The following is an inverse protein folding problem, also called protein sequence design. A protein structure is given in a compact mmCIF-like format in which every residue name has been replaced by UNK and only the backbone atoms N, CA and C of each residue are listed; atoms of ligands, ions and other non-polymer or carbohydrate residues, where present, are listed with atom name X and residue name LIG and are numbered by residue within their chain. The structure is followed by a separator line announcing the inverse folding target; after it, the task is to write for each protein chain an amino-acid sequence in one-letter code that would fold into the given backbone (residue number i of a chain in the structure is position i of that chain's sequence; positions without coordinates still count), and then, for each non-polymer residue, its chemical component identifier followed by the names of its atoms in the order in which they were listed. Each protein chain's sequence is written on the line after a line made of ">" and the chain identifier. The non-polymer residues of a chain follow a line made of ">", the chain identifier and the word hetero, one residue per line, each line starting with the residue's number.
data_IF_843746325858
#
_entry.id   IF_843746325858
#
_cell.length_a   1.000
_cell.length_b   1.000
_cell.length_c   1.000
_cell.angle_alpha   90.00
_cell.angle_beta   90.00
_cell.angle_gamma   90.00
#
_symmetry.space_group_name_H-M   'P 1'
#
loop_
_entity.id
_entity.type
_entity.pdbx_description
1 polymer ?
#
# COMPACT_ATOMS: atom_id res chain seq x y z
N UNK A 1 11.03 -22.34 -30.79
CA UNK A 1 11.09 -21.06 -29.87
C UNK A 1 10.34 -21.24 -28.72
N UNK A 2 11.40 -21.11 -27.69
CA UNK A 2 10.71 -21.34 -26.27
C UNK A 2 10.91 -20.55 -25.88
N UNK A 3 9.63 -19.58 -25.39
CA UNK A 3 9.38 -18.42 -24.49
C UNK A 3 10.33 -18.53 -23.14
N UNK A 4 11.61 -18.19 -23.11
CA UNK A 4 11.88 -17.92 -21.61
C UNK A 4 10.63 -16.84 -20.87
N UNK A 5 10.20 -17.33 -19.95
CA UNK A 5 9.31 -16.39 -19.09
C UNK A 5 10.00 -16.21 -18.54
N UNK A 6 10.61 -14.88 -18.27
CA UNK A 6 11.20 -13.71 -17.22
C UNK A 6 10.08 -13.78 -16.23
N UNK A 7 10.86 -14.70 -14.92
CA UNK A 7 10.41 -14.39 -13.94
C UNK A 7 11.24 -12.91 -13.40
N UNK A 8 9.73 -11.94 -12.60
CA UNK A 8 9.93 -10.58 -12.76
C UNK A 8 10.00 -10.88 -11.14
N UNK A 9 11.30 -10.56 -10.27
CA UNK A 9 11.39 -10.75 -9.19
C UNK A 9 11.21 -9.51 -8.13
N UNK A 10 9.87 -9.12 -7.53
CA UNK A 10 9.79 -7.88 -6.78
C UNK A 10 10.47 -8.02 -5.85
N UNK A 11 11.81 -7.07 -5.15
CA UNK A 11 12.30 -6.82 -4.22
C UNK A 11 11.51 -5.95 -3.33
N UNK A 12 11.28 -5.94 -2.40
CA UNK A 12 10.67 -4.65 -1.41
C UNK A 12 10.20 -5.36 0.11
N UNK A 13 10.45 -4.64 0.98
CA UNK A 13 10.65 -5.04 2.85
C UNK A 13 9.33 -5.79 2.99
N UNK A 14 9.38 -7.07 3.86
CA UNK A 14 8.10 -7.36 3.47
C UNK A 14 8.04 -7.85 4.91
N UNK A 15 6.38 -6.89 5.71
CA UNK A 15 6.17 -6.81 6.49
C UNK A 15 4.44 -7.75 6.39
N UNK A 16 4.78 -8.95 7.69
CA UNK A 16 4.00 -10.28 7.95
C UNK A 16 2.52 -9.26 7.96
N UNK A 17 1.29 -9.37 7.66
CA UNK A 17 0.30 -8.75 7.65
C UNK A 17 -0.68 -10.58 7.88
N UNK A 18 -1.37 -9.83 9.15
CA UNK A 18 -2.70 -10.79 9.56
C UNK A 18 -3.93 -10.32 9.05
N UNK A 19 -3.88 -10.95 8.09
CA UNK A 19 -5.76 -11.03 7.81
C UNK A 19 -6.36 -11.14 9.16
N UNK A 20 -7.08 -9.99 9.50
CA UNK A 20 -8.24 -10.21 10.51
C UNK A 20 -9.62 -9.10 10.37
N UNK A 21 -10.40 -9.49 10.88
CA UNK A 21 -11.99 -8.39 10.35
C UNK A 21 -11.28 -7.02 11.35
N UNK A 22 -10.78 -6.65 12.55
CA UNK A 22 -10.11 -6.09 13.08
C UNK A 22 -8.80 -4.92 12.25
N UNK A 23 -7.89 -5.72 11.76
CA UNK A 23 -7.03 -5.17 10.89
C UNK A 23 -7.51 -4.59 10.01
N UNK A 24 -8.37 -5.58 9.04
CA UNK A 24 -8.95 -5.17 7.45
C UNK A 24 -9.85 -3.52 7.92
N UNK A 25 -10.86 -3.75 9.03
CA UNK A 25 -11.78 -2.31 8.97
C UNK A 25 -10.54 -1.23 9.21
N UNK A 26 -9.82 -1.55 10.37
CA UNK A 26 -8.97 -0.11 10.56
C UNK A 26 -8.09 -0.09 9.45
N UNK A 27 -7.48 -1.02 8.38
CA UNK A 27 -7.04 -0.20 7.30
C UNK A 27 -7.78 0.67 6.17
N UNK A 28 -9.62 -0.02 6.22
CA UNK A 28 -10.57 0.48 5.40
C UNK A 28 -11.10 1.92 6.07
N UNK A 29 -10.65 2.20 7.14
CA UNK A 29 -11.39 3.23 7.74
C UNK A 29 -10.22 4.36 7.55
N UNK A 30 -8.92 4.21 7.43
CA UNK A 30 -7.90 4.98 7.15
C UNK A 30 -8.33 5.13 5.05
N UNK A 31 -8.23 4.31 4.58
CA UNK A 31 -8.43 4.23 3.36
C UNK A 31 -9.47 5.45 2.71
N UNK A 32 -10.63 5.14 3.26
CA UNK A 32 -11.30 6.09 2.95
C UNK A 32 -11.75 7.31 3.48
N UNK A 33 -10.72 7.47 4.69
CA UNK A 33 -10.76 9.15 5.13
C UNK A 33 -9.87 9.45 4.16
N UNK A 34 -8.78 8.72 3.70
CA UNK A 34 -7.52 9.76 2.47
C UNK A 34 -8.70 9.09 1.35
N UNK A 35 -9.34 8.68 0.72
CA UNK A 35 -10.05 8.96 -0.61
C UNK A 35 -11.25 10.34 -0.10
N UNK A 36 -11.35 10.60 1.08
CA UNK A 36 -12.57 11.60 0.93
C UNK A 36 -11.86 13.13 1.33
N UNK A 37 -10.30 12.90 1.50
CA UNK A 37 -8.99 14.21 1.51
C UNK A 37 -9.47 14.65 0.30
N UNK A 38 -9.01 16.16 0.50
CA UNK A 38 -9.59 17.25 -0.62
C UNK A 38 -8.35 17.14 -1.44
N UNK A 39 -7.28 16.19 -0.98
CA UNK A 39 -6.24 16.41 -1.66
C UNK A 39 -5.95 15.04 -3.05
N UNK A 40 -6.71 13.70 -2.19
CA UNK A 40 -6.65 12.49 -2.92
C UNK A 40 -7.91 12.88 -4.03
N UNK A 41 -9.13 13.30 -3.03
CA UNK A 41 -10.12 13.68 -4.02
C UNK A 41 -10.63 13.47 -4.89
N UNK A 42 -9.38 15.03 -5.65
CA UNK A 42 -9.24 15.56 -6.80
C UNK A 42 -8.60 14.22 -7.94
N UNK A 43 -7.86 13.45 -7.62
CA UNK A 43 -6.97 12.51 -8.49
C UNK A 43 -7.86 11.36 -9.02
N UNK A 44 -7.29 10.78 -9.84
CA UNK A 44 -8.36 9.69 -10.76
C UNK A 44 -7.00 8.40 -10.91
N UNK A 45 -7.48 7.73 -11.07
CA UNK A 45 -6.21 6.78 -11.87
C UNK A 45 -5.36 6.21 -10.71
N UNK A 46 -4.16 5.66 -11.22
CA UNK A 46 -2.81 5.48 -10.35
C UNK A 46 -2.45 5.98 -9.11
N UNK A 47 -2.62 7.28 -9.75
CA UNK A 47 -2.18 8.61 -9.11
C UNK A 47 -2.92 8.72 -7.53
N UNK A 48 -4.42 8.40 -8.30
CA UNK A 48 -4.94 8.27 -6.85
C UNK A 48 -4.69 7.43 -5.76
N UNK A 49 -4.67 5.97 -6.56
CA UNK A 49 -3.95 4.97 -5.67
C UNK A 49 -3.02 5.53 -5.00
N UNK A 50 -1.83 5.81 -5.34
CA UNK A 50 -0.59 6.15 -4.75
C UNK A 50 -0.92 7.56 -3.42
N UNK A 51 -1.88 8.65 -3.76
CA UNK A 51 -1.83 9.35 -2.70
C UNK A 51 -2.33 9.07 -1.66
N UNK A 52 -3.76 8.06 -1.77
CA UNK A 52 -4.42 7.12 -1.00
C UNK A 52 -2.97 6.54 -0.26
N UNK A 53 -2.48 5.78 -0.71
CA UNK A 53 -1.12 4.84 0.13
C UNK A 53 -0.53 6.06 1.01
N UNK A 54 0.01 6.95 0.18
CA UNK A 54 1.05 7.70 1.05
C UNK A 54 0.33 8.43 2.35
N UNK A 55 -1.28 9.05 2.15
CA UNK A 55 -2.00 9.17 3.06
C UNK A 55 -2.18 8.68 4.19
N UNK A 56 -2.48 7.51 3.77
CA UNK A 56 -2.59 6.27 4.87
C UNK A 56 -1.71 6.20 6.04
N UNK A 57 -0.42 5.92 5.49
CA UNK A 57 0.60 6.18 5.75
C UNK A 57 2.09 6.52 5.07
N UNK A 58 2.43 7.87 5.40
CA UNK A 58 3.45 8.12 4.45
C UNK A 58 5.11 7.87 4.57
N UNK A 59 5.60 6.96 5.80
CA UNK A 59 6.43 6.40 5.91
C UNK A 59 6.45 4.58 5.42
N UNK A 60 4.83 3.79 5.13
CA UNK A 60 4.67 2.34 5.30
C UNK A 60 5.18 2.76 3.61
N UNK A 61 4.05 4.14 2.94
CA UNK A 61 4.90 4.30 1.34
C UNK A 61 6.31 4.41 1.00
N UNK A 62 7.19 5.08 1.44
CA UNK A 62 8.31 5.35 1.30
C UNK A 62 9.45 4.21 1.82
N UNK A 63 9.00 3.05 2.30
CA UNK A 63 9.65 1.91 2.23
C UNK A 63 8.79 0.77 1.52
N UNK A 64 7.96 1.07 0.93
CA UNK A 64 7.36 -0.46 -0.34
C UNK A 64 7.34 0.39 -1.63
N UNK A 65 7.13 1.63 -2.09
CA UNK A 65 6.66 2.10 -3.05
C UNK A 65 7.33 3.47 -3.44
N UNK A 66 8.32 3.51 -2.75
CA UNK A 66 9.72 5.24 -3.22
C UNK A 66 10.45 5.05 -4.51
N UNK A 67 11.09 3.39 -4.41
CA UNK A 67 12.22 3.10 -5.58
C UNK A 67 11.32 2.52 -6.82
N UNK A 68 10.23 2.05 -6.17
CA UNK A 68 9.24 1.62 -7.21
C UNK A 68 8.37 1.58 -7.42
N UNK A 69 7.55 3.11 -8.00
CA UNK A 69 6.08 3.23 -8.33
C UNK A 69 5.28 2.01 -8.50
N UNK A 70 4.03 2.05 -7.87
CA UNK A 70 2.57 1.68 -8.56
C UNK A 70 2.26 2.23 -10.20
N UNK A 71 2.36 1.53 -11.28
CA UNK A 71 2.20 1.89 -12.67
C UNK A 71 0.70 1.80 -12.78
N UNK A 72 0.45 2.52 -14.02
CA UNK A 72 -1.09 1.90 -14.30
C UNK A 72 -1.17 0.59 -15.21
N UNK A 73 -1.79 0.06 -14.81
CA UNK A 73 -2.05 -1.50 -15.35
C UNK A 73 -1.41 -2.49 -14.35
N UNK A 74 -0.76 -2.32 -13.97
CA UNK A 74 0.26 -3.17 -12.13
C UNK A 74 -0.76 -3.74 -11.59
N UNK A 75 -0.32 -5.55 -11.32
CA UNK A 75 -1.28 -5.64 -10.45
C UNK A 75 -0.01 -5.23 -8.85
N UNK A 76 -0.56 -4.67 -7.53
CA UNK A 76 -0.10 -4.60 -6.40
C UNK A 76 0.38 -5.48 -5.55
N UNK A 77 1.01 -6.74 -6.03
CA UNK A 77 1.60 -7.37 -4.65
C UNK A 77 2.24 -7.34 -3.46
N UNK A 78 2.38 -5.60 -3.43
CA UNK A 78 2.99 -5.40 -2.48
C UNK A 78 1.97 -4.77 -1.31
N UNK A 79 0.69 -4.85 -1.80
CA UNK A 79 -0.69 -4.07 -0.72
C UNK A 79 -0.60 -4.80 0.56
N UNK A 80 -0.39 -6.33 0.69
CA UNK A 80 -0.26 -7.00 1.82
C UNK A 80 1.00 -6.42 2.43
N UNK A 81 2.16 -6.32 2.50
CA UNK A 81 3.16 -5.94 2.96
C UNK A 81 2.90 -4.59 3.82
N UNK A 82 2.42 -4.13 3.11
CA UNK A 82 2.01 -2.36 3.00
C UNK A 82 1.09 -2.02 4.39
N UNK A 83 0.00 -3.27 4.25
CA UNK A 83 -0.68 -3.49 5.44
C UNK A 83 -0.05 -3.86 6.48
N UNK A 84 0.30 -4.12 6.54
CA UNK A 84 1.28 -5.61 7.23
C UNK A 84 2.45 -4.49 8.36
N UNK A 85 2.68 -3.25 7.50
CA UNK A 85 3.49 -1.88 8.13
C UNK A 85 2.48 -1.02 8.60
N UNK A 86 1.63 -0.59 7.99
CA UNK A 86 0.24 -0.37 8.62
C UNK A 86 -0.04 -0.43 10.05
N UNK A 87 -0.36 -1.45 10.31
CA UNK A 87 -0.93 -2.31 11.06
C UNK A 87 0.44 -2.27 12.71
N UNK A 88 1.85 -2.93 11.85
CA UNK A 88 2.56 -2.74 12.94
C UNK A 88 2.85 -1.46 13.81
N UNK A 89 2.62 -0.13 12.94
CA UNK A 89 3.54 1.06 13.11
C UNK A 89 1.95 1.97 13.86
N UNK A 90 0.99 1.24 13.45
CA UNK A 90 -0.27 1.83 14.18
C UNK A 90 -0.36 1.82 15.46
N UNK A 91 -0.38 -0.38 15.81
CA UNK A 91 0.00 -0.54 16.93
C UNK A 91 1.57 0.04 18.26
N UNK A 92 2.45 0.63 17.82
CA UNK A 92 3.72 1.12 17.85
C UNK A 92 3.42 2.58 19.08
N UNK A 93 2.05 3.23 17.97
CA UNK A 93 1.69 4.53 18.83
C UNK A 93 0.78 4.33 19.75
N UNK A 94 0.71 3.15 20.44
CA UNK A 94 -0.65 3.55 21.69
C UNK A 94 0.38 3.60 23.08
N UNK A 95 0.13 4.68 23.77
CA UNK A 95 0.30 4.72 24.61
C UNK A 95 0.36 3.64 26.00
#
# INVERSE_FOLDING_TARGET
>A
IKSIGITVVFTFPEFQYKESSKNEMAFREFESACEQSPTCAQLSGITRVRCIRECISPSCYQDIYQTDQLEDGEIDVRLNSFKGCFVQRASRQRP
#
